data_IF_907888692288
#
_entry.id   IF_907888692288
#
_cell.length_a   1.000
_cell.length_b   1.000
_cell.length_c   1.000
_cell.angle_alpha   90.00
_cell.angle_beta   90.00
_cell.angle_gamma   90.00
#
_symmetry.space_group_name_H-M   'P 1'
#
loop_
_entity.id
_entity.type
_entity.pdbx_description
1 polymer ?
#
# COMPACT_ATOMS: atom_id res chain seq x y z
N UNK A 1 4.50 35.48 8.12
CA UNK A 1 3.35 35.84 6.92
C UNK A 1 2.03 35.23 7.82
N UNK A 2 0.70 35.38 8.24
CA UNK A 2 -0.21 35.07 8.30
C UNK A 2 -0.78 34.64 7.39
N UNK A 3 -0.54 32.56 7.23
CA UNK A 3 -1.49 32.13 6.26
C UNK A 3 -2.80 32.61 6.27
N UNK A 4 -3.67 33.26 5.33
CA UNK A 4 -4.97 33.18 4.82
C UNK A 4 -5.38 31.93 5.57
N UNK A 5 -6.47 32.03 6.62
CA UNK A 5 -7.30 30.31 6.63
C UNK A 5 -7.65 29.86 5.64
N UNK A 6 -6.62 29.02 4.84
CA UNK A 6 -8.01 28.28 3.50
C UNK A 6 -9.48 27.78 4.02
N UNK A 7 -10.15 28.20 2.90
CA UNK A 7 -11.81 27.97 3.43
C UNK A 7 -11.77 26.46 2.48
N UNK A 8 -12.98 25.74 2.82
CA UNK A 8 -13.04 24.31 2.26
C UNK A 8 -13.25 24.55 0.69
N UNK A 9 -14.18 25.67 0.36
CA UNK A 9 -14.12 25.98 -0.94
C UNK A 9 -13.15 25.95 -1.84
N UNK A 10 -11.96 26.88 -1.31
CA UNK A 10 -10.73 27.15 -2.15
C UNK A 10 -9.59 25.87 -2.40
N UNK A 11 -9.49 24.83 -0.74
CA UNK A 11 -9.16 23.79 -1.15
C UNK A 11 -9.70 22.80 -2.58
N UNK A 12 -10.88 22.85 -2.37
CA UNK A 12 -11.33 22.02 -3.42
C UNK A 12 -11.29 22.35 -4.87
N UNK A 13 -11.50 23.73 -5.25
CA UNK A 13 -11.27 24.47 -6.49
C UNK A 13 -10.04 24.48 -6.71
N UNK A 14 -9.27 24.44 -5.43
CA UNK A 14 -6.90 24.29 -6.46
C UNK A 14 -7.20 23.22 -6.84
N UNK A 15 -7.72 21.75 -5.78
CA UNK A 15 -7.80 20.45 -6.20
C UNK A 15 -8.52 20.01 -7.68
N UNK A 16 -9.69 20.80 -7.98
CA UNK A 16 -10.20 20.12 -8.78
C UNK A 16 -9.48 21.20 -10.59
N UNK A 17 -8.79 22.09 -10.07
CA UNK A 17 -8.36 22.85 -11.13
C UNK A 17 -7.05 22.22 -11.67
N UNK A 18 -6.22 21.70 -10.43
CA UNK A 18 -4.46 20.83 -10.61
C UNK A 18 -4.74 19.96 -10.59
N UNK A 19 -5.47 19.22 -9.90
CA UNK A 19 -5.48 17.46 -9.67
C UNK A 19 -5.87 16.70 -10.77
N UNK A 20 -5.44 15.41 -10.97
CA UNK A 20 -6.11 14.77 -12.20
C UNK A 20 -6.93 14.20 -11.96
N UNK A 21 -8.22 14.56 -10.74
CA UNK A 21 -9.33 13.56 -10.69
C UNK A 21 -9.27 11.39 -10.98
N UNK A 22 -8.47 11.41 -10.37
CA UNK A 22 -8.64 9.87 -10.23
C UNK A 22 -9.22 9.33 -9.12
N UNK A 23 -9.71 10.07 -8.15
CA UNK A 23 -10.90 9.96 -6.76
C UNK A 23 -11.83 10.63 -7.15
N UNK A 24 -12.91 10.89 -6.45
CA UNK A 24 -14.13 11.27 -6.00
C UNK A 24 -14.15 11.87 -4.84
N UNK A 25 -13.30 12.67 -4.20
CA UNK A 25 -13.81 12.94 -2.25
C UNK A 25 -14.70 13.18 -1.83
N UNK A 26 -14.93 12.78 -1.00
CA UNK A 26 -16.09 13.84 -0.02
C UNK A 26 -16.05 15.04 -0.24
N UNK A 27 -16.67 15.75 0.20
CA UNK A 27 -16.81 17.67 0.07
C UNK A 27 -16.27 17.64 1.38
N UNK A 28 -15.22 17.54 2.15
CA UNK A 28 -14.70 17.39 3.40
C UNK A 28 -13.14 17.90 3.63
N UNK A 29 -12.43 19.14 3.78
CA UNK A 29 -11.38 19.08 3.59
C UNK A 29 -10.70 19.05 4.84
N UNK A 30 -10.36 17.66 5.50
CA UNK A 30 -9.64 17.71 6.72
C UNK A 30 -7.79 18.74 6.71
N UNK A 31 -7.99 19.19 7.92
CA UNK A 31 -6.70 20.10 8.84
C UNK A 31 -6.15 19.29 9.88
N UNK A 32 -6.62 18.78 10.68
CA UNK A 32 -6.15 18.30 11.74
C UNK A 32 -6.70 16.82 12.50
N UNK A 33 -5.97 16.27 12.36
CA UNK A 33 -6.25 14.69 13.42
C UNK A 33 -5.14 14.29 14.96
N UNK A 34 -6.36 13.64 15.34
CA UNK A 34 -5.60 13.44 16.90
C UNK A 34 -6.50 12.26 17.66
N UNK A 35 -5.67 11.01 17.98
CA UNK A 35 -6.47 9.95 18.01
C UNK A 35 -6.84 9.06 17.31
N UNK A 36 -8.47 9.40 17.68
CA UNK A 36 -9.94 9.04 16.33
C UNK A 36 -10.40 9.98 16.00
N UNK A 37 -9.78 11.06 16.10
CA UNK A 37 -10.51 12.46 15.80
C UNK A 37 -9.76 12.97 14.62
N UNK A 38 -10.81 13.90 13.92
CA UNK A 38 -10.29 14.52 12.80
C UNK A 38 -11.19 15.96 12.61
N UNK A 39 -10.64 17.30 12.17
CA UNK A 39 -11.26 17.97 11.35
C UNK A 39 -11.46 19.01 10.43
N UNK A 40 -12.54 19.47 9.61
CA UNK A 40 -12.10 19.90 8.69
C UNK A 40 -11.41 21.30 8.99
N UNK A 41 -11.05 22.08 8.14
CA UNK A 41 -10.43 23.63 7.86
C UNK A 41 -11.23 24.62 8.57
N UNK A 42 -12.98 24.17 9.03
CA UNK A 42 -14.08 24.98 9.79
C UNK A 42 -14.17 24.91 10.76
N UNK A 43 -12.77 23.64 11.48
CA UNK A 43 -13.04 23.27 12.83
C UNK A 43 -14.25 22.21 12.97
N UNK A 44 -14.73 21.79 12.42
CA UNK A 44 -15.65 20.96 12.61
C UNK A 44 -15.58 19.75 13.51
N UNK A 45 -15.73 18.64 14.02
CA UNK A 45 -15.25 17.53 14.73
C UNK A 45 -15.48 16.34 13.91
N UNK A 46 -14.99 15.09 13.59
CA UNK A 46 -15.68 14.03 13.14
C UNK A 46 -14.65 12.86 13.89
N UNK A 47 -15.16 11.64 14.06
CA UNK A 47 -14.88 10.28 14.02
C UNK A 47 -14.07 9.67 12.62
N UNK A 48 -12.98 9.62 12.56
CA UNK A 48 -12.28 8.64 11.52
C UNK A 48 -12.60 7.28 11.83
N UNK A 49 -13.33 6.69 11.13
CA UNK A 49 -14.03 5.34 10.86
C UNK A 49 -13.07 5.20 9.80
N UNK A 50 -12.37 5.42 8.81
CA UNK A 50 -12.08 4.91 7.77
C UNK A 50 -10.09 4.69 7.95
N UNK A 51 -9.86 5.45 9.11
CA UNK A 51 -8.32 5.41 9.21
C UNK A 51 -7.72 5.18 8.42
N UNK A 52 -7.26 5.75 7.14
CA UNK A 52 -6.73 5.67 5.69
C UNK A 52 -6.80 4.10 5.61
N UNK A 53 -7.79 3.38 5.71
CA UNK A 53 -7.68 1.95 5.38
C UNK A 53 -6.99 0.90 6.27
N UNK A 54 -7.34 1.87 7.81
CA UNK A 54 -6.59 0.73 8.69
C UNK A 54 -5.10 1.18 8.70
N UNK A 55 -3.98 2.36 7.88
CA UNK A 55 -2.65 2.87 8.21
C UNK A 55 -2.89 3.53 9.49
N UNK A 56 -3.84 4.27 9.43
CA UNK A 56 -3.53 5.15 11.22
C UNK A 56 -4.49 4.47 12.33
N UNK A 57 -4.10 2.96 12.31
CA UNK A 57 -4.67 2.21 13.26
C UNK A 57 -4.00 2.44 14.93
N UNK A 58 -3.17 3.31 14.91
CA UNK A 58 -2.64 3.86 15.95
C UNK A 58 -3.32 4.94 16.52
N UNK A 59 -4.33 5.96 15.73
CA UNK A 59 -4.38 7.23 16.10
C UNK A 59 -3.71 8.13 15.22
N UNK A 60 -4.44 9.25 14.69
CA UNK A 60 -4.13 10.64 14.20
C UNK A 60 -2.96 10.88 15.32
N UNK A 61 -1.82 11.64 14.55
CA UNK A 61 -0.71 12.03 15.68
C UNK A 61 -0.01 11.52 16.74
N UNK A 62 0.06 10.62 16.77
CA UNK A 62 0.40 9.37 18.07
C UNK A 62 1.31 9.97 18.64
N UNK A 63 1.73 10.27 20.11
CA UNK A 63 3.27 11.23 20.64
C UNK A 63 4.48 10.16 20.26
N UNK A 64 4.06 9.44 21.27
CA UNK A 64 5.39 7.87 20.21
C UNK A 64 6.01 8.16 18.75
N UNK A 65 4.78 8.18 18.03
CA UNK A 65 5.55 7.84 16.80
C UNK A 65 6.19 9.29 15.90
N UNK A 66 4.95 10.32 16.06
CA UNK A 66 5.61 11.86 15.86
C UNK A 66 6.84 12.03 16.51
N UNK A 67 7.19 11.22 17.67
CA UNK A 67 8.46 11.81 18.71
C UNK A 67 9.89 11.03 17.87
N UNK A 68 9.44 9.77 17.70
CA UNK A 68 10.35 8.73 17.12
C UNK A 68 10.38 9.47 15.35
N UNK A 69 9.77 9.75 14.66
CA UNK A 69 9.48 9.99 13.46
C UNK A 69 10.62 11.58 13.51
N UNK A 70 10.38 12.54 14.34
CA UNK A 70 10.73 14.00 14.38
C UNK A 70 12.20 13.74 14.98
N UNK A 71 12.76 12.79 16.04
CA UNK A 71 13.79 12.78 16.28
C UNK A 71 14.88 12.04 15.54
N UNK A 72 14.46 11.08 14.50
CA UNK A 72 15.48 10.17 13.63
C UNK A 72 15.39 11.60 12.37
N UNK A 73 14.32 12.55 11.88
CA UNK A 73 14.42 12.69 10.46
C UNK A 73 15.39 14.09 10.96
N UNK A 74 16.20 14.56 12.24
CA UNK A 74 16.66 15.96 12.85
C UNK A 74 18.24 15.09 12.42
N UNK A 75 18.35 13.56 12.47
CA UNK A 75 19.73 12.67 12.97
C UNK A 75 20.46 12.84 11.22
N UNK A 76 19.46 11.94 10.50
CA UNK A 76 19.55 11.30 9.23
C UNK A 76 18.18 10.96 8.64
N UNK A 77 17.82 11.95 7.73
CA UNK A 77 16.33 11.80 6.49
C UNK A 77 16.08 10.07 5.88
N UNK A 78 17.60 9.99 5.03
CA UNK A 78 17.10 9.29 3.90
C UNK A 78 19.15 8.73 3.50
N UNK A 79 19.09 7.22 3.45
CA UNK A 79 20.25 6.99 2.99
C UNK A 79 19.63 6.05 1.34
N UNK A 80 21.21 5.70 0.53
CA UNK A 80 20.82 4.76 -0.52
C UNK A 80 21.17 3.71 0.18
N UNK A 81 20.71 2.34 -0.67
CA UNK A 81 20.91 1.09 0.09
C UNK A 81 22.18 0.82 -0.33
N UNK A 82 22.89 1.61 -0.89
CA UNK A 82 24.35 0.96 -1.06
C UNK A 82 25.48 1.23 -0.14
N UNK A 83 24.49 1.86 1.44
CA UNK A 83 25.56 2.02 2.88
C UNK A 83 24.56 1.52 3.53
N UNK A 84 25.14 0.67 4.48
CA UNK A 84 24.17 0.60 5.66
C UNK A 84 24.14 2.00 6.30
N UNK A 85 22.88 1.84 7.15
CA UNK A 85 22.59 2.54 8.59
C UNK A 85 22.08 1.96 9.82
N UNK A 86 22.11 2.66 10.69
CA UNK A 86 22.13 1.76 12.64
C UNK A 86 20.69 1.85 12.74
N UNK A 87 19.39 1.71 12.06
CA UNK A 87 17.80 1.59 12.35
C UNK A 87 17.54 0.23 11.71
N UNK A 88 17.76 0.50 10.43
CA UNK A 88 17.28 -0.77 9.36
C UNK A 88 17.49 -2.33 9.92
N UNK A 89 18.52 -2.61 10.68
CA UNK A 89 18.64 -4.24 10.87
C UNK A 89 17.78 -3.97 12.28
N UNK A 90 17.63 -3.31 12.94
CA UNK A 90 17.10 -3.13 14.24
C UNK A 90 15.48 -3.60 13.87
N UNK A 91 15.09 -3.02 13.10
CA UNK A 91 13.53 -2.91 12.37
C UNK A 91 13.48 -4.26 11.87
N UNK A 92 14.10 -4.87 10.68
CA UNK A 92 14.24 -5.91 10.26
C UNK A 92 14.22 -7.18 11.36
N UNK A 93 15.28 -7.17 12.29
CA UNK A 93 15.46 -8.40 13.57
C UNK A 93 14.20 -8.15 14.34
N UNK A 94 13.35 -6.89 14.55
CA UNK A 94 12.30 -7.00 15.28
C UNK A 94 11.03 -7.42 14.16
N UNK A 95 10.90 -7.17 13.30
CA UNK A 95 9.75 -7.77 12.12
C UNK A 95 10.33 -9.52 12.11
N UNK A 96 11.02 -10.04 11.91
CA UNK A 96 11.65 -10.86 11.44
C UNK A 96 10.99 -12.05 13.22
N UNK A 97 11.81 -11.49 14.68
CA UNK A 97 11.35 -11.96 15.83
C UNK A 97 9.71 -12.15 16.01
N UNK A 98 9.27 -11.23 15.71
CA UNK A 98 7.46 -10.75 15.47
C UNK A 98 6.59 -12.15 14.80
N UNK A 99 7.04 -11.92 13.57
CA UNK A 99 6.45 -13.17 12.62
C UNK A 99 6.70 -13.94 12.37
N UNK A 100 8.00 -14.72 12.79
CA UNK A 100 8.25 -15.70 12.36
C UNK A 100 8.84 -16.07 11.19
N UNK A 101 9.56 -15.10 10.51
CA UNK A 101 10.22 -14.98 9.53
C UNK A 101 11.97 -15.71 9.36
N UNK A 102 12.40 -15.76 8.81
CA UNK A 102 13.71 -16.14 8.81
C UNK A 102 14.50 -14.36 7.72
N UNK A 103 13.60 -13.97 6.92
CA UNK A 103 14.28 -12.73 6.53
C UNK A 103 12.66 -11.67 6.11
N UNK A 104 13.25 -10.19 5.76
CA UNK A 104 12.34 -9.24 5.63
C UNK A 104 13.03 -8.62 4.50
N UNK A 105 12.17 -8.15 3.73
CA UNK A 105 12.48 -6.77 2.18
C UNK A 105 11.38 -6.14 2.34
N UNK A 106 11.79 -4.73 3.33
CA UNK A 106 11.12 -3.67 3.05
C UNK A 106 11.07 -3.37 1.85
N UNK A 107 9.88 -2.50 1.46
CA UNK A 107 9.27 -1.83 0.24
C UNK A 107 9.14 -0.65 0.77
N UNK A 108 8.11 0.75 -0.44
CA UNK A 108 7.72 1.70 0.09
C UNK A 108 6.48 1.60 -0.47
N UNK A 109 5.72 0.58 -0.59
CA UNK A 109 4.48 0.58 -0.91
C UNK A 109 4.01 -0.80 -0.72
N UNK A 110 2.72 -0.91 -0.78
CA UNK A 110 1.90 -2.40 -1.25
C UNK A 110 1.94 -2.68 -2.26
N UNK A 111 2.25 -1.62 -3.29
CA UNK A 111 2.15 -2.73 -4.68
C UNK A 111 3.10 -2.58 -5.05
N UNK A 112 4.50 -2.27 -4.72
CA UNK A 112 6.29 -2.63 -4.41
C UNK A 112 6.20 -3.92 -3.80
N UNK A 113 5.58 -4.11 -2.95
CA UNK A 113 5.62 -5.51 -2.23
C UNK A 113 5.31 -6.73 -2.82
N UNK A 114 3.61 -6.36 -3.24
CA UNK A 114 3.70 -7.55 -4.20
C UNK A 114 4.23 -7.60 -5.73
N UNK A 115 4.53 -6.97 -6.16
CA UNK A 115 5.13 -6.94 -7.59
C UNK A 115 6.59 -7.66 -7.24
N UNK A 116 7.31 -7.23 -5.88
CA UNK A 116 8.25 -8.10 -5.46
C UNK A 116 7.65 -9.81 -4.99
N UNK A 117 7.12 -9.80 -4.24
CA UNK A 117 6.83 -11.32 -4.40
C UNK A 117 6.69 -11.72 -5.26
N UNK A 118 5.57 -11.30 -6.41
CA UNK A 118 5.82 -12.25 -8.07
C UNK A 118 6.87 -11.94 -8.53
N UNK A 119 7.56 -11.18 -8.25
CA UNK A 119 8.80 -11.49 -9.05
C UNK A 119 9.98 -12.75 -7.95
N UNK A 120 9.15 -12.82 -6.92
CA UNK A 120 10.25 -13.96 -6.26
C UNK A 120 9.79 -15.35 -6.57
N UNK A 121 8.46 -15.15 -6.38
CA UNK A 121 7.55 -16.21 -6.52
C UNK A 121 7.89 -16.62 -8.16
N UNK A 122 7.96 -16.08 -8.90
CA UNK A 122 8.68 -16.65 -10.17
C UNK A 122 9.76 -17.30 -10.33
N UNK A 123 10.81 -16.31 -10.05
CA UNK A 123 12.50 -16.64 -9.56
C UNK A 123 12.43 -18.25 -9.21
N UNK A 124 11.36 -18.22 -7.98
CA UNK A 124 11.65 -19.80 -7.41
C UNK A 124 10.90 -20.51 -8.24
N UNK A 125 9.85 -20.59 -8.47
CA UNK A 125 9.60 -21.61 -9.64
C UNK A 125 10.20 -22.21 -10.64
N UNK A 126 11.00 -21.38 -11.14
CA UNK A 126 12.34 -21.60 -12.43
C UNK A 126 13.58 -21.75 -11.48
N UNK A 127 14.02 -21.26 -11.01
CA UNK A 127 15.51 -21.85 -10.10
C UNK A 127 15.03 -22.96 -9.10
N UNK A 128 14.32 -23.44 -8.67
CA UNK A 128 13.81 -24.24 -7.33
C UNK A 128 12.99 -25.05 -7.59
N UNK A 129 12.09 -25.05 -8.44
CA UNK A 129 11.03 -25.81 -8.70
C UNK A 129 10.83 -26.86 -10.11
N UNK A 130 12.37 -25.98 -11.20
CA UNK A 130 11.78 -26.60 -12.05
C UNK A 130 10.82 -26.38 -13.34
N UNK A 131 10.12 -25.36 -13.08
CA UNK A 131 8.67 -25.25 -13.92
C UNK A 131 9.54 -24.41 -15.17
N UNK A 132 9.48 -24.67 -16.26
CA UNK A 132 10.11 -23.92 -17.96
C UNK A 132 9.96 -22.57 -17.48
N UNK A 133 10.46 -21.93 -17.99
CA UNK A 133 10.30 -20.52 -18.37
C UNK A 133 9.15 -19.95 -19.24
N UNK A 134 8.73 -19.21 -18.63
CA UNK A 134 7.13 -18.70 -18.93
C UNK A 134 6.11 -19.22 -18.19
N UNK A 135 6.25 -20.40 -17.67
CA UNK A 135 5.19 -21.04 -17.21
C UNK A 135 4.48 -20.69 -15.78
N UNK A 136 5.25 -20.51 -15.29
CA UNK A 136 5.44 -20.08 -13.61
C UNK A 136 3.74 -19.48 -13.55
N UNK A 137 2.72 -19.75 -12.97
CA UNK A 137 1.74 -19.75 -12.63
C UNK A 137 1.37 -18.95 -10.79
N UNK A 138 0.83 -18.30 -11.05
CA UNK A 138 0.00 -17.56 -9.61
C UNK A 138 -0.99 -17.87 -9.43
N UNK A 139 -1.55 -18.34 -8.05
CA UNK A 139 -2.70 -18.39 -7.82
C UNK A 139 -3.27 -17.09 -7.22
N UNK A 140 -4.48 -16.50 -7.26
CA UNK A 140 -5.07 -15.03 -6.47
C UNK A 140 -6.37 -15.22 -5.98
N UNK A 141 -6.73 -14.82 -5.05
CA UNK A 141 -8.18 -14.57 -5.29
C UNK A 141 -8.60 -13.81 -5.97
N UNK A 142 -10.58 -13.90 -6.34
CA UNK A 142 -10.99 -13.24 -6.82
C UNK A 142 -11.47 -11.74 -5.87
N UNK A 143 -11.62 -10.53 -6.43
CA UNK A 143 -12.43 -9.64 -5.85
C UNK A 143 -11.47 -8.96 -4.88
N UNK A 144 -9.70 -9.14 -5.42
CA UNK A 144 -8.77 -8.70 -4.45
C UNK A 144 -8.39 -7.27 -4.96
N UNK A 145 -7.29 -6.38 -4.02
CA UNK A 145 -7.28 -5.61 -4.52
C UNK A 145 -5.47 -5.63 -3.98
N UNK A 146 -4.72 -5.34 -4.64
CA UNK A 146 -3.25 -5.16 -4.88
C UNK A 146 -2.32 -4.42 -4.76
N UNK A 147 -3.09 -3.10 -5.09
CA UNK A 147 -2.91 -1.99 -6.35
C UNK A 147 -2.96 -1.47 -7.60
N UNK A 148 -2.50 -0.48 -8.32
CA UNK A 148 -2.81 -0.31 -9.32
C UNK A 148 -1.95 -0.64 -10.64
N UNK A 149 -0.75 -0.89 -10.29
CA UNK A 149 0.51 -1.57 -11.14
C UNK A 149 0.03 -2.32 -12.73
N UNK A 150 0.51 -2.18 -13.82
CA UNK A 150 0.55 -3.05 -14.69
C UNK A 150 0.03 -4.27 -14.63
N UNK A 151 0.86 -5.18 -13.67
CA UNK A 151 0.85 -6.52 -13.75
C UNK A 151 -0.41 -6.91 -12.36
N UNK A 152 -0.35 -5.69 -11.45
CA UNK A 152 -1.44 -6.14 -10.60
C UNK A 152 -2.55 -6.10 -11.24
N UNK A 153 -3.21 -4.78 -11.77
CA UNK A 153 -4.60 -4.94 -12.65
C UNK A 153 -4.80 -6.17 -13.49
N UNK A 154 -3.64 -6.87 -13.88
CA UNK A 154 -3.78 -8.24 -14.77
C UNK A 154 -4.71 -9.06 -14.30
N UNK A 155 -4.35 -9.36 -12.59
CA UNK A 155 -5.49 -9.81 -12.10
C UNK A 155 -6.28 -9.28 -11.42
N UNK A 156 -6.86 -8.35 -11.55
CA UNK A 156 -7.95 -7.85 -10.35
C UNK A 156 -9.77 -8.35 -11.57
N UNK A 157 -10.65 -8.39 -10.71
CA UNK A 157 -11.92 -7.82 -11.40
C UNK A 157 -13.09 -7.19 -11.44
N UNK A 158 -12.46 -5.93 -11.24
CA UNK A 158 -12.70 -4.53 -11.21
C UNK A 158 -12.35 -4.04 -12.45
N UNK A 159 -13.46 -4.05 -13.63
CA UNK A 159 -13.43 -3.30 -14.81
C UNK A 159 -12.79 -2.17 -14.99
N UNK A 160 -13.10 -1.02 -14.09
CA UNK A 160 -12.91 0.29 -13.66
C UNK A 160 -11.46 0.64 -13.84
N UNK A 161 -10.07 -0.69 -13.24
CA UNK A 161 -9.13 -0.71 -12.90
C UNK A 161 -8.27 -1.45 -14.14
N UNK A 162 -9.10 -2.29 -15.20
CA UNK A 162 -8.63 -2.70 -16.17
C UNK A 162 -9.25 -2.15 -17.48
N UNK A 163 -10.45 -1.68 -17.57
CA UNK A 163 -10.67 -1.05 -18.98
C UNK A 163 -9.52 -0.18 -19.52
N UNK A 164 -8.99 -0.29 -20.80
CA UNK A 164 -8.14 0.47 -21.67
C UNK A 164 -6.69 0.35 -20.78
N UNK A 165 -6.30 -0.51 -20.27
CA UNK A 165 -5.20 -0.58 -19.56
C UNK A 165 -4.19 -1.83 -20.19
N UNK A 166 -4.75 -2.85 -21.21
CA UNK A 166 -3.89 -3.90 -21.77
C UNK A 166 -2.79 -3.21 -22.43
N UNK A 167 -2.11 -4.46 -22.82
CA UNK A 167 -2.05 -5.58 -22.39
C UNK A 167 -1.72 -6.31 -21.24
N UNK A 168 -2.35 -7.41 -20.61
CA UNK A 168 -2.03 -7.75 -19.66
C UNK A 168 -1.20 -8.64 -19.38
N UNK A 169 -0.59 -8.54 -17.87
CA UNK A 169 0.69 -9.73 -17.71
C UNK A 169 -0.30 -11.29 -17.40
N UNK A 170 0.14 -12.40 -18.30
CA UNK A 170 -0.21 -13.71 -18.30
C UNK A 170 0.41 -14.40 -16.91
N UNK A 171 -0.24 -15.47 -16.54
CA UNK A 171 0.40 -16.45 -15.30
C UNK A 171 -0.11 -16.30 -14.59
N UNK A 172 -1.70 -15.94 -14.23
CA UNK A 172 -1.98 -15.37 -13.26
C UNK A 172 -3.29 -16.27 -13.30
N UNK A 173 -3.77 -17.23 -12.20
CA UNK A 173 -4.99 -17.87 -11.89
C UNK A 173 -6.14 -17.40 -11.16
N UNK A 174 -7.30 -17.24 -11.21
CA UNK A 174 -7.83 -16.33 -10.06
C UNK A 174 -9.28 -17.46 -9.94
N UNK A 175 -9.05 -17.35 -8.38
CA UNK A 175 -10.18 -18.77 -7.58
C UNK A 175 -10.97 -17.54 -6.70
N UNK A 176 -12.36 -18.47 -6.17
CA UNK A 176 -13.00 -18.01 -5.57
C UNK A 176 -12.23 -17.12 -4.08
N UNK A 177 -12.62 -16.13 -3.20
CA UNK A 177 -11.96 -16.78 -1.71
C UNK A 177 -12.67 -17.65 -1.17
N UNK A 178 -12.00 -17.66 -0.20
CA UNK A 178 -12.49 -19.13 0.72
C UNK A 178 -12.91 -20.44 0.23
N UNK A 179 -12.53 -20.97 -1.17
CA UNK A 179 -13.34 -22.27 -1.60
C UNK A 179 -11.76 -23.10 -1.76
N UNK A 180 -11.60 -23.86 -0.85
CA UNK A 180 -10.39 -24.61 -0.75
C UNK A 180 -10.28 -25.81 -1.64
N UNK A 181 -11.40 -26.29 -2.54
CA UNK A 181 -11.99 -27.23 -3.06
C UNK A 181 -11.43 -26.87 -4.86
N UNK A 182 -11.77 -25.29 -4.91
CA UNK A 182 -11.15 -24.68 -6.62
C UNK A 182 -9.72 -24.67 -6.12
N UNK A 183 -8.80 -24.55 -4.61
CA UNK A 183 -7.53 -24.36 -4.79
C UNK A 183 -7.03 -25.47 -4.90
N UNK A 184 -7.55 -26.61 -4.53
CA UNK A 184 -7.28 -27.55 -4.83
C UNK A 184 -7.32 -28.44 -5.95
N UNK A 185 -8.02 -28.22 -6.38
CA UNK A 185 -8.31 -28.48 -8.01
C UNK A 185 -7.29 -27.73 -8.66
N UNK A 186 -6.76 -26.58 -8.76
CA UNK A 186 -6.00 -25.49 -9.32
C UNK A 186 -4.59 -25.90 -9.22
N UNK A 187 -4.02 -26.64 -7.76
CA UNK A 187 -2.96 -27.17 -7.56
C UNK A 187 -2.58 -28.64 -8.29
N UNK A 188 -3.35 -29.38 -8.85
CA UNK A 188 -3.40 -30.82 -9.35
C UNK A 188 -2.92 -30.93 -10.88
#
# INVERSE_FOLDING_TARGET
MISEKVTSQQAIDLENKYGAHNYHPLPVVLSRGEGVYVWDVEGKKYYDFLSAYSAVNQGHCHPTIINALTEQASKLTLTSRAFYNDVLGNYEKYVTDYFGFDKVLPMNTGAEAVETAIKLCRKYAYEKKGIPENEAQIIVCENNFHGRTTTIISFSNDEDARKNFGPFTAGFIKIEYDNLEALENTLK
#
